data_IF_733258196823
#
_entry.id   IF_733258196823
#
_cell.length_a   1.000
_cell.length_b   1.000
_cell.length_c   1.000
_cell.angle_alpha   90.00
_cell.angle_beta   90.00
_cell.angle_gamma   90.00
#
_symmetry.space_group_name_H-M   'P 1'
#
loop_
_entity.id
_entity.type
_entity.pdbx_description
1 polymer ?
#
# COMPACT_ATOMS: atom_id res chain seq x y z
N UNK A 1 -24.51 3.44 13.51
CA UNK A 1 -22.96 4.20 12.93
C UNK A 1 -23.62 4.42 11.84
N UNK A 2 -23.11 5.49 11.02
CA UNK A 2 -23.20 6.01 9.54
C UNK A 2 -22.39 5.26 8.97
N UNK A 3 -22.82 4.72 7.66
CA UNK A 3 -22.34 3.61 7.19
C UNK A 3 -20.98 4.59 6.05
N UNK A 4 -19.93 4.16 6.02
CA UNK A 4 -18.60 4.85 5.84
C UNK A 4 -18.95 5.00 4.78
N UNK A 5 -18.82 5.94 3.24
CA UNK A 5 -18.92 5.96 2.33
C UNK A 5 -17.16 4.93 1.75
N UNK A 6 -18.03 4.50 0.48
CA UNK A 6 -16.61 3.69 -0.13
C UNK A 6 -15.74 4.66 -1.14
N UNK A 7 -14.74 4.52 -0.77
CA UNK A 7 -13.71 5.70 -1.87
C UNK A 7 -13.49 4.62 -2.63
N UNK A 8 -12.83 3.61 -2.91
CA UNK A 8 -12.02 2.28 -3.80
C UNK A 8 -12.93 1.26 -3.59
N UNK A 9 -13.61 0.36 -4.42
CA UNK A 9 -13.23 -1.07 -4.25
C UNK A 9 -12.75 -1.46 -5.47
N UNK A 10 -11.85 -2.76 -5.15
CA UNK A 10 -11.02 -3.98 -5.95
C UNK A 10 -11.91 -4.70 -5.87
N UNK A 11 -12.39 -5.05 -7.28
CA UNK A 11 -12.75 -6.40 -7.72
C UNK A 11 -12.17 -7.73 -8.64
N UNK A 12 -11.99 -8.28 -7.78
CA UNK A 12 -10.70 -9.48 -8.08
C UNK A 12 -9.73 -9.24 -9.10
N UNK A 13 -8.69 -8.22 -8.66
CA UNK A 13 -8.00 -7.68 -9.38
C UNK A 13 -6.68 -8.64 -9.71
N UNK A 14 -6.55 -8.80 -10.94
CA UNK A 14 -5.55 -9.78 -11.86
C UNK A 14 -4.02 -8.87 -12.22
N UNK A 15 -3.02 -8.82 -11.78
CA UNK A 15 -1.97 -8.50 -12.41
C UNK A 15 -1.04 -9.49 -12.90
N UNK A 16 -0.74 -9.76 -14.39
CA UNK A 16 0.19 -10.95 -14.29
C UNK A 16 1.71 -10.33 -15.60
N UNK A 17 2.61 -10.72 -14.78
CA UNK A 17 3.93 -10.18 -16.16
C UNK A 17 4.32 -11.09 -17.02
N UNK A 18 3.54 -11.33 -18.19
CA UNK A 18 4.09 -12.67 -18.81
C UNK A 18 5.89 -12.51 -18.63
N UNK A 19 6.24 -13.86 -19.14
CA UNK A 19 7.65 -14.25 -18.62
C UNK A 19 8.26 -14.08 -20.71
N UNK A 20 7.56 -14.03 -21.43
CA UNK A 20 8.00 -13.57 -23.24
C UNK A 20 7.19 -12.23 -23.19
N UNK A 21 8.92 -11.81 -24.13
CA UNK A 21 7.81 -10.48 -24.65
C UNK A 21 6.35 -10.34 -24.95
N UNK A 22 5.65 -9.62 -24.93
CA UNK A 22 4.26 -9.34 -25.74
C UNK A 22 3.32 -9.09 -24.43
N UNK A 23 2.02 -8.90 -24.97
CA UNK A 23 0.43 -9.04 -24.09
C UNK A 23 0.38 -10.16 -23.46
N UNK A 24 0.23 -10.70 -21.82
CA UNK A 24 -0.47 -11.82 -21.64
C UNK A 24 -1.54 -12.46 -21.97
N UNK A 25 -1.72 -13.77 -22.39
CA UNK A 25 -2.89 -14.03 -22.69
C UNK A 25 -3.06 -16.09 -22.14
N UNK A 26 -4.38 -15.90 -22.01
CA UNK A 26 -4.58 -16.99 -20.78
C UNK A 26 -3.44 -18.50 -20.98
N UNK A 27 -3.15 -18.89 -20.57
CA UNK A 27 -1.87 -20.05 -20.74
C UNK A 27 -0.57 -19.76 -20.63
N UNK A 28 -0.22 -18.56 -20.77
CA UNK A 28 1.08 -17.52 -20.88
C UNK A 28 2.20 -18.19 -19.23
N UNK A 29 3.49 -18.56 -19.07
CA UNK A 29 3.89 -18.49 -18.81
C UNK A 29 4.01 -17.30 -18.02
N UNK A 30 3.93 -16.78 -16.89
CA UNK A 30 3.93 -15.50 -16.24
C UNK A 30 4.08 -15.42 -14.40
N UNK A 31 4.21 -14.11 -14.50
CA UNK A 31 4.19 -13.82 -12.54
C UNK A 31 3.46 -13.46 -12.39
N UNK A 32 2.59 -14.30 -11.45
CA UNK A 32 1.21 -13.30 -10.66
C UNK A 32 1.35 -12.53 -9.91
N UNK A 33 1.51 -11.24 -9.98
CA UNK A 33 2.07 -10.75 -8.99
C UNK A 33 0.88 -10.39 -8.12
N UNK A 34 -0.10 -10.00 -9.23
CA UNK A 34 -1.49 -9.92 -7.85
C UNK A 34 -2.67 -11.09 -8.37
N UNK A 35 -2.89 -11.22 -7.83
CA UNK A 35 -3.60 -13.07 -8.14
C UNK A 35 -5.15 -12.97 -7.56
N UNK A 36 -6.15 -12.33 -7.96
CA UNK A 36 -7.84 -12.18 -7.71
C UNK A 36 -7.58 -11.46 -6.01
N UNK A 37 -7.78 -9.87 -6.41
CA UNK A 37 -7.76 -9.69 -4.69
C UNK A 37 -8.80 -8.94 -5.13
N UNK A 38 -9.61 -8.67 -3.90
CA UNK A 38 -10.87 -8.23 -3.43
C UNK A 38 -10.95 -7.46 -1.92
N UNK A 39 -11.44 -6.00 -2.13
CA UNK A 39 -11.53 -5.41 -1.20
C UNK A 39 -12.11 -4.02 -0.74
N UNK A 40 -12.54 -3.25 -0.19
CA UNK A 40 -12.95 -2.03 -0.17
C UNK A 40 -11.93 -1.04 0.79
N UNK A 41 -11.72 0.26 0.48
CA UNK A 41 -11.35 0.87 0.94
C UNK A 41 -12.56 2.30 1.20
N UNK A 42 -12.70 2.40 2.57
CA UNK A 42 -13.28 3.47 3.12
C UNK A 42 -12.91 5.25 2.99
N UNK A 43 -13.58 6.34 3.17
CA UNK A 43 -13.05 7.80 3.37
C UNK A 43 -12.73 7.70 4.64
N UNK A 44 -11.40 8.16 4.68
CA UNK A 44 -10.82 8.37 5.90
C UNK A 44 -10.14 7.27 6.50
N UNK A 45 -10.19 6.57 5.49
CA UNK A 45 -9.87 5.01 5.94
C UNK A 45 -8.21 4.80 5.96
N UNK A 46 -7.20 4.32 7.01
CA UNK A 46 -5.76 3.90 6.41
C UNK A 46 -6.15 1.95 6.59
N UNK A 47 -6.02 1.53 5.51
CA UNK A 47 -5.84 0.12 4.96
C UNK A 47 -4.18 -0.04 5.07
N UNK A 48 -3.99 -0.76 5.89
CA UNK A 48 -2.70 -1.25 5.92
C UNK A 48 -1.98 -2.90 5.12
N UNK A 49 -1.52 -2.47 4.10
CA UNK A 49 -0.90 -3.77 3.42
C UNK A 49 0.27 -4.47 3.59
N UNK A 50 0.69 -5.40 4.13
CA UNK A 50 1.52 -6.21 4.77
C UNK A 50 1.92 -7.78 4.22
N UNK A 51 3.40 -8.09 4.76
CA UNK A 51 3.09 -9.29 3.97
C UNK A 51 5.03 -9.57 3.36
N UNK A 52 5.29 -10.45 3.67
CA UNK A 52 7.22 -11.00 2.76
C UNK A 52 6.94 -9.91 1.34
N UNK A 53 8.64 -10.04 1.39
CA UNK A 53 9.08 -9.07 0.11
C UNK A 53 8.85 -9.84 -1.23
N UNK A 54 8.13 -9.32 -2.18
CA UNK A 54 8.05 -9.84 -2.98
C UNK A 54 6.27 -10.73 -3.28
N UNK A 55 5.93 -10.32 -2.60
CA UNK A 55 4.46 -10.89 -2.50
C UNK A 55 3.17 -10.22 -3.32
N UNK A 56 3.74 -9.01 -3.80
CA UNK A 56 2.96 -8.13 -4.98
C UNK A 56 2.38 -6.72 -4.41
N UNK A 57 2.59 -6.35 -3.15
CA UNK A 57 2.00 -5.01 -2.67
C UNK A 57 2.46 -4.45 -3.72
N UNK A 58 3.57 -3.97 -3.71
CA UNK A 58 3.67 -2.18 -4.38
C UNK A 58 3.16 -2.69 -6.03
N UNK A 59 3.12 -4.01 -6.53
CA UNK A 59 2.57 -4.04 -8.03
C UNK A 59 0.82 -3.52 -7.38
N UNK A 60 0.14 -4.20 -6.57
CA UNK A 60 -1.21 -4.18 -6.30
C UNK A 60 -1.29 -2.32 -6.05
N UNK A 61 -0.91 -2.07 -5.78
CA UNK A 61 -0.56 -0.16 -5.75
C UNK A 61 -0.59 0.48 -6.54
N UNK A 62 0.17 0.14 -7.35
CA UNK A 62 0.76 0.65 -8.94
C UNK A 62 -0.73 0.18 -10.04
N UNK A 63 -0.98 -0.96 -9.63
CA UNK A 63 -1.81 -1.56 -10.51
C UNK A 63 -3.14 -0.77 -10.32
N UNK A 64 -3.83 -0.28 -9.08
CA UNK A 64 -4.71 0.39 -8.53
C UNK A 64 -5.50 2.01 -9.14
N UNK A 65 -4.01 2.59 -8.92
CA UNK A 65 -3.64 3.65 -9.85
C UNK A 65 -3.13 3.74 -11.66
N UNK A 66 -3.24 2.34 -11.68
CA UNK A 66 -3.19 2.34 -13.21
C UNK A 66 -1.93 2.87 -13.46
N UNK A 67 -0.82 2.99 -12.68
CA UNK A 67 0.57 3.00 -13.54
C UNK A 67 1.04 1.69 -14.21
N UNK A 68 0.31 0.25 -13.88
CA UNK A 68 0.04 -0.59 -14.36
C UNK A 68 -1.56 -1.10 -15.02
N UNK A 69 -1.06 -1.32 -16.03
CA UNK A 69 -2.57 -1.72 -16.54
C UNK A 69 -2.94 -3.29 -16.12
N UNK A 70 -4.49 -3.32 -15.41
CA UNK A 70 -4.82 -4.55 -15.45
C UNK A 70 -4.77 -5.69 -15.91
N UNK A 71 -4.56 -6.86 -15.88
CA UNK A 71 -4.71 -8.28 -16.62
C UNK A 71 -6.15 -8.35 -16.58
N UNK A 72 -6.81 -8.74 -15.34
CA UNK A 72 -8.70 -8.29 -15.59
C UNK A 72 -8.60 -7.86 -13.94
N UNK A 73 -9.88 -8.16 -13.81
CA UNK A 73 -10.79 -7.11 -12.56
C UNK A 73 -11.03 -5.80 -12.96
N UNK A 74 -11.67 -5.49 -11.42
CA UNK A 74 -12.29 -3.77 -11.75
C UNK A 74 -11.48 -3.38 -10.77
N UNK A 75 -11.46 -1.70 -10.74
CA UNK A 75 -11.00 -0.89 -9.80
C UNK A 75 -11.87 -0.05 -9.89
N UNK A 76 -13.01 0.31 -8.74
CA UNK A 76 -13.76 1.52 -9.00
C UNK A 76 -13.34 2.71 -7.84
N UNK A 77 -13.21 3.97 -8.76
CA UNK A 77 -12.92 5.24 -7.57
C UNK A 77 -13.75 6.09 -7.91
N UNK A 78 -14.71 6.26 -6.68
CA UNK A 78 -15.65 7.12 -6.45
C UNK A 78 -16.68 6.93 -7.39
N UNK A 79 -16.97 5.72 -7.32
CA UNK A 79 -17.95 4.75 -8.18
C UNK A 79 -17.77 4.76 -9.94
N UNK A 80 -16.53 5.01 -10.24
CA UNK A 80 -15.95 5.14 -12.10
C UNK A 80 -14.74 3.91 -11.36
N UNK A 81 -15.27 3.17 -12.96
CA UNK A 81 -14.09 2.04 -13.12
C UNK A 81 -12.49 2.67 -13.79
N UNK A 82 -11.69 2.79 -13.05
CA UNK A 82 -10.17 3.30 -13.61
C UNK A 82 -9.95 3.02 -14.83
N UNK A 83 -10.03 1.34 -14.92
CA UNK A 83 -9.69 0.64 -15.82
C UNK A 83 -10.07 0.65 -17.27
N UNK A 84 -11.64 1.50 -17.70
CA UNK A 84 -11.88 1.82 -18.54
C UNK A 84 -11.88 3.60 -19.06
N UNK A 85 -11.11 4.30 -18.23
CA UNK A 85 -10.76 5.45 -18.50
C UNK A 85 -10.17 5.75 -19.71
N UNK A 86 -10.08 6.74 -20.07
CA UNK A 86 -9.39 7.31 -21.41
C UNK A 86 -8.12 8.14 -20.66
N UNK A 87 -6.45 8.07 -21.59
CA UNK A 87 -6.04 9.32 -20.98
C UNK A 87 -6.11 10.48 -20.39
N UNK A 88 -7.07 11.01 -20.75
CA UNK A 88 -7.55 12.27 -20.43
C UNK A 88 -8.36 12.77 -19.31
N UNK A 89 -9.16 11.58 -19.19
CA UNK A 89 -10.14 11.22 -17.80
C UNK A 89 -8.50 10.92 -16.54
N UNK A 90 -8.31 9.55 -17.02
CA UNK A 90 -7.10 9.30 -16.03
C UNK A 90 -6.04 10.52 -15.65
N UNK A 91 -5.67 11.51 -16.47
CA UNK A 91 -4.92 12.53 -15.85
C UNK A 91 -5.51 13.41 -14.78
N UNK A 92 -7.01 13.85 -15.20
CA UNK A 92 -8.34 14.21 -14.17
C UNK A 92 -8.20 13.44 -12.74
N UNK A 93 -8.15 12.24 -12.51
CA UNK A 93 -8.81 11.47 -11.96
C UNK A 93 -7.06 11.54 -10.95
N UNK A 94 -5.82 11.16 -11.52
CA UNK A 94 -4.50 11.57 -10.92
C UNK A 94 -5.21 12.88 -9.92
N UNK A 95 -5.04 14.20 -10.21
CA UNK A 95 -5.67 14.43 -8.62
C UNK A 95 -5.94 14.52 -7.79
N UNK A 96 -7.25 13.61 -7.68
CA UNK A 96 -7.56 12.81 -6.17
C UNK A 96 -6.71 11.74 -5.88
N UNK A 97 -5.60 10.76 -7.06
CA UNK A 97 -5.39 9.54 -6.80
C UNK A 97 -4.11 10.13 -6.56
N UNK A 98 -2.94 10.14 -5.32
CA UNK A 98 -1.54 10.39 -5.00
C UNK A 98 -1.00 9.02 -4.92
N UNK A 99 0.64 8.88 -5.41
CA UNK A 99 1.16 8.03 -4.71
C UNK A 99 2.82 8.30 -4.10
N UNK A 100 2.98 8.06 -3.04
CA UNK A 100 4.23 8.47 -2.84
C UNK A 100 5.00 6.82 -2.71
N UNK A 101 6.18 6.97 -3.52
CA UNK A 101 7.01 6.18 -3.84
C UNK A 101 7.92 5.80 -2.01
N UNK A 102 8.47 4.19 -2.76
CA UNK A 102 9.34 3.66 -1.66
C UNK A 102 10.93 4.43 -1.96
N UNK A 103 11.22 4.56 -2.79
CA UNK A 103 12.52 5.47 -2.78
C UNK A 103 12.59 6.77 -3.04
N UNK A 104 12.69 8.16 -1.87
CA UNK A 104 13.20 9.24 -1.84
C UNK A 104 13.71 9.96 -2.77
N UNK A 105 14.77 8.94 -2.95
CA UNK A 105 16.10 9.55 -4.23
C UNK A 105 16.04 9.18 -5.92
N UNK A 106 15.06 8.14 -5.68
CA UNK A 106 14.67 8.26 -7.37
C UNK A 106 13.57 8.62 -7.51
N UNK A 107 12.33 8.97 -6.82
CA UNK A 107 11.41 9.66 -7.18
C UNK A 107 11.33 11.58 -6.92
N UNK A 108 12.47 11.79 -6.98
CA UNK A 108 12.86 13.33 -6.95
C UNK A 108 13.69 13.48 -7.87
N UNK A 109 13.32 14.50 -9.33
CA UNK A 109 13.72 14.85 -10.38
C UNK A 109 15.03 15.67 -9.46
N UNK A 110 16.51 15.03 -10.01
CA UNK A 110 17.84 15.95 -8.91
C UNK A 110 18.04 17.34 -9.54
N UNK A 111 17.60 17.54 -11.09
CA UNK A 111 17.90 19.01 -11.60
C UNK A 111 17.01 19.70 -11.35
N UNK A 112 16.06 19.78 -10.41
CA UNK A 112 14.75 20.67 -10.20
C UNK A 112 15.40 20.72 -8.86
N UNK A 113 14.65 22.12 -8.34
CA UNK A 113 14.67 22.52 -7.04
C UNK A 113 14.07 22.01 -6.41
N UNK A 114 13.48 21.94 -5.14
CA UNK A 114 12.29 21.62 -4.35
C UNK A 114 10.77 22.41 -4.53
N UNK A 115 11.25 23.92 -4.64
CA UNK A 115 10.22 24.74 -5.34
C UNK A 115 9.62 24.17 -6.81
N UNK A 116 10.15 23.46 -7.83
CA UNK A 116 9.86 23.16 -9.27
C UNK A 116 8.91 22.22 -8.77
N UNK A 117 9.40 20.78 -8.04
CA UNK A 117 9.35 19.58 -7.93
C UNK A 117 7.52 19.84 -7.27
N UNK A 118 7.44 21.14 -5.91
CA UNK A 118 6.10 20.82 -5.49
C UNK A 118 5.42 21.82 -6.36
N UNK A 119 5.70 22.26 -7.83
CA UNK A 119 4.61 23.30 -8.07
C UNK A 119 4.41 22.94 -9.43
N UNK A 120 5.12 22.12 -9.90
CA UNK A 120 5.14 21.04 -11.09
C UNK A 120 3.96 20.54 -11.45
N UNK A 121 3.37 19.90 -10.88
CA UNK A 121 2.22 19.35 -10.59
C UNK A 121 0.89 20.26 -10.38
N UNK A 122 1.13 21.54 -9.52
CA UNK A 122 0.04 22.36 -9.72
C UNK A 122 -0.46 23.02 -11.29
N UNK A 123 0.95 23.56 -11.64
CA UNK A 123 1.03 24.29 -12.61
C UNK A 123 0.46 22.88 -13.69
N UNK A 124 0.82 21.60 -14.22
CA UNK A 124 0.30 20.95 -15.01
C UNK A 124 -1.02 20.81 -14.97
N UNK A 125 -1.98 20.64 -13.40
CA UNK A 125 -3.57 20.05 -13.36
C UNK A 125 -3.87 21.79 -13.81
N UNK A 126 -3.39 22.65 -13.80
CA UNK A 126 -3.95 24.44 -14.07
C UNK A 126 -4.37 24.96 -13.02
N UNK A 127 -4.01 24.07 -11.67
CA UNK A 127 -4.39 24.84 -10.12
C UNK A 127 -3.75 26.01 -9.87
N UNK A 128 -2.67 26.50 -10.56
CA UNK A 128 -1.82 27.57 -10.41
C UNK A 128 -1.29 28.37 -11.29
N UNK A 129 -1.08 29.34 -11.88
CA UNK A 129 -0.32 29.82 -12.63
C UNK A 129 1.25 30.41 -11.74
N UNK A 130 2.78 30.60 -12.92
CA UNK A 130 3.48 30.63 -12.20
C UNK A 130 3.52 32.26 -11.52
N UNK A 131 3.87 32.65 -10.25
CA UNK A 131 3.28 34.29 -10.01
C UNK A 131 3.59 34.10 -7.99
N UNK A 132 3.35 34.87 -7.08
CA UNK A 132 3.19 35.13 -6.14
C UNK A 132 2.24 34.48 -4.98
N UNK A 133 1.32 33.63 -5.59
CA UNK A 133 0.11 32.76 -5.36
C UNK A 133 0.94 31.74 -5.04
N UNK A 134 1.64 31.24 -6.41
CA UNK A 134 2.26 29.81 -6.29
C UNK A 134 3.04 29.37 -5.19
N UNK A 135 4.07 30.87 -5.26
CA UNK A 135 4.97 30.87 -4.57
C UNK A 135 4.49 30.84 -2.66
N UNK A 136 3.69 31.50 -2.11
CA UNK A 136 2.93 31.71 -1.19
C UNK A 136 2.46 30.20 -0.90
N UNK A 137 1.37 29.31 -1.71
CA UNK A 137 1.55 28.02 -1.36
C UNK A 137 2.14 27.13 -1.34
N UNK A 138 3.49 27.20 -1.77
CA UNK A 138 4.68 26.02 -2.24
C UNK A 138 5.04 26.16 -0.42
N UNK A 139 5.49 27.13 -0.27
CA UNK A 139 6.28 27.63 0.90
C UNK A 139 5.16 27.44 1.69
N UNK A 140 4.05 27.32 1.95
CA UNK A 140 2.69 26.74 3.09
C UNK A 140 3.07 25.52 3.30
N UNK A 141 2.91 24.90 1.99
CA UNK A 141 2.85 23.47 1.62
C UNK A 141 4.27 22.76 2.24
N UNK A 142 5.54 23.22 2.21
CA UNK A 142 6.93 22.71 2.63
C UNK A 142 6.40 23.42 4.63
N UNK A 143 5.99 24.33 4.97
CA UNK A 143 6.41 24.40 6.25
C UNK A 143 5.19 23.89 7.22
N UNK A 144 4.22 23.52 6.45
CA UNK A 144 2.91 22.31 6.70
C UNK A 144 3.45 20.87 6.69
N UNK A 145 4.68 20.47 5.84
CA UNK A 145 5.67 18.74 5.68
C UNK A 145 6.64 18.96 6.94
N UNK A 146 6.95 20.32 7.73
CA UNK A 146 7.86 20.32 8.37
C UNK A 146 9.39 20.57 7.58
N UNK A 147 9.01 21.55 6.69
CA UNK A 147 10.57 21.57 5.59
C UNK A 147 10.57 23.17 6.12
N UNK A 148 11.56 23.87 6.29
CA UNK A 148 11.93 24.93 6.20
C UNK A 148 11.49 25.79 4.88
N UNK A 149 10.43 26.30 4.73
CA UNK A 149 10.13 27.34 3.38
C UNK A 149 11.39 28.29 2.71
N UNK A 150 12.43 28.12 3.38
CA UNK A 150 13.65 28.99 2.93
C UNK A 150 14.44 28.08 1.65
N UNK A 151 14.14 26.75 2.13
CA UNK A 151 14.93 25.79 1.56
C UNK A 151 14.31 25.23 -0.07
N UNK A 152 13.29 26.10 -0.26
CA UNK A 152 12.59 26.07 -1.68
C UNK A 152 13.23 26.13 -2.71
N UNK A 153 14.03 26.90 -2.80
CA UNK A 153 15.66 26.83 -3.94
C UNK A 153 16.48 25.79 -3.87
N UNK A 154 16.28 24.77 -3.12
CA UNK A 154 17.71 23.71 -2.86
C UNK A 154 17.30 22.80 -3.83
N UNK A 155 18.41 22.19 -4.21
CA UNK A 155 17.91 21.08 -4.92
C UNK A 155 17.68 19.40 -3.76
N UNK A 156 17.78 18.09 -4.50
CA UNK A 156 17.05 17.07 -3.54
C UNK A 156 18.04 16.72 -2.82
N UNK A 157 19.50 16.50 -3.70
CA UNK A 157 20.84 16.26 -3.17
C UNK A 157 21.33 17.01 -2.02
N UNK A 158 20.91 17.78 -1.47
CA UNK A 158 21.05 18.66 -0.38
C UNK A 158 20.48 18.68 1.02
N UNK A 159 19.26 17.49 0.85
CA UNK A 159 18.91 17.35 2.01
C UNK A 159 18.82 15.73 2.02
N UNK A 160 18.32 15.62 3.78
CA UNK A 160 18.79 13.94 4.54
C UNK A 160 17.68 13.16 3.71
N UNK A 161 17.53 11.91 3.78
CA UNK A 161 16.58 10.69 3.56
C UNK A 161 15.57 11.69 4.18
N UNK A 162 15.28 11.59 5.54
CA UNK A 162 14.06 12.04 5.74
C UNK A 162 13.46 13.17 5.21
N UNK A 163 14.20 14.07 5.19
CA UNK A 163 13.86 15.49 4.76
C UNK A 163 13.21 15.83 2.76
N UNK A 164 14.17 14.39 2.17
CA UNK A 164 13.62 14.52 0.87
C UNK A 164 12.18 13.72 0.61
N UNK A 165 11.98 12.35 1.56
CA UNK A 165 10.41 11.63 1.99
C UNK A 165 9.79 12.63 2.26
N UNK A 166 9.82 13.68 3.36
CA UNK A 166 8.87 14.98 3.28
C UNK A 166 8.55 15.92 1.92
N UNK A 167 9.66 15.80 1.19
CA UNK A 167 9.32 16.21 0.32
C UNK A 167 8.43 15.50 -0.84
N UNK A 168 8.76 14.24 -0.65
CA UNK A 168 7.98 13.28 -1.67
C UNK A 168 6.16 13.42 -1.18
N UNK A 169 6.16 13.61 0.20
CA UNK A 169 4.70 13.39 0.67
C UNK A 169 4.11 14.78 0.22
N UNK A 170 5.01 16.01 0.64
CA UNK A 170 4.35 17.87 0.12
C UNK A 170 3.99 17.46 -1.50
N UNK A 171 4.96 16.81 -2.07
CA UNK A 171 4.34 16.52 -3.80
C UNK A 171 3.23 15.98 -3.66
N UNK A 172 3.15 15.32 -3.19
CA UNK A 172 1.43 14.18 -3.17
C UNK A 172 0.41 15.23 -2.99
N UNK A 173 0.57 15.62 -1.86
CA UNK A 173 -0.24 16.46 -1.57
C UNK A 173 -0.98 18.21 -1.86
N UNK A 174 -0.07 18.39 -2.65
CA UNK A 174 0.41 19.46 -3.43
C UNK A 174 -1.15 19.49 -4.00
N UNK A 175 -1.84 18.51 -4.84
CA UNK A 175 -2.92 18.74 -5.32
C UNK A 175 -4.59 18.52 -4.70
N UNK A 176 -4.01 18.32 -3.26
CA UNK A 176 -4.89 18.40 -2.49
C UNK A 176 -6.09 17.38 -2.49
N UNK A 177 -5.34 15.69 -2.45
CA UNK A 177 -5.84 14.41 -2.91
C UNK A 177 -6.84 13.67 -1.76
N UNK A 178 -7.81 13.55 -2.56
CA UNK A 178 -8.68 12.25 -1.36
C UNK A 178 -8.48 10.74 -1.24
N UNK A 179 -7.47 10.53 -1.58
CA UNK A 179 -6.53 9.14 -1.98
C UNK A 179 -5.54 8.86 -1.99
N UNK A 180 -4.52 8.37 -0.96
CA UNK A 180 -2.78 8.06 -1.74
C UNK A 180 -2.51 7.02 -1.40
N UNK A 181 -2.09 6.09 -2.30
CA UNK A 181 -1.26 4.70 -2.29
C UNK A 181 0.87 5.36 -1.41
N UNK A 182 0.82 4.55 -0.41
CA UNK A 182 1.86 5.12 0.26
C UNK A 182 2.95 3.63 0.44
N UNK A 183 3.62 3.14 -0.53
CA UNK A 183 4.65 2.30 -1.25
C UNK A 183 5.90 2.33 -0.26
N UNK A 184 5.90 1.49 1.19
CA UNK A 184 6.78 1.48 2.03
C UNK A 184 7.41 2.88 2.35
N UNK A 185 6.55 4.04 2.66
CA UNK A 185 7.56 5.55 3.10
C UNK A 185 7.77 5.84 4.07
N UNK A 186 8.18 4.91 5.02
CA UNK A 186 9.10 4.70 5.67
C UNK A 186 10.48 3.93 5.60
N UNK A 187 10.84 2.97 5.27
CA UNK A 187 11.27 2.13 5.71
C UNK A 187 13.40 2.13 5.38
N UNK A 188 13.14 3.45 4.78
CA UNK A 188 14.56 3.89 4.60
C UNK A 188 15.49 4.20 5.48
N UNK A 189 14.30 4.96 6.02
CA UNK A 189 14.46 6.13 7.55
C UNK A 189 14.76 5.05 8.96
N UNK A 190 15.22 6.32 9.69
CA UNK A 190 15.53 5.84 11.50
C UNK A 190 13.95 5.96 12.20
N UNK A 191 14.13 4.96 13.31
CA UNK A 191 12.88 4.78 13.98
C UNK A 191 12.12 6.39 14.41
N UNK A 192 13.29 6.95 14.57
CA UNK A 192 12.84 8.65 15.42
C UNK A 192 11.87 9.18 14.05
N UNK A 193 12.49 9.24 12.73
CA UNK A 193 12.14 10.04 11.67
C UNK A 193 10.75 9.72 10.89
N UNK A 194 11.08 8.05 11.15
CA UNK A 194 10.21 7.36 11.01
C UNK A 194 8.23 7.74 11.54
N UNK A 195 8.35 8.06 12.93
CA UNK A 195 7.59 8.45 13.91
C UNK A 195 7.04 9.28 13.30
N UNK A 196 7.46 10.77 13.56
CA UNK A 196 7.66 11.95 12.72
C UNK A 196 6.69 12.09 11.24
N UNK A 197 6.70 11.17 10.32
CA UNK A 197 6.32 10.99 8.82
C UNK A 197 4.77 10.44 9.31
N UNK A 198 4.90 9.84 10.26
CA UNK A 198 3.57 8.60 10.21
C UNK A 198 2.52 10.01 10.83
N UNK A 199 3.46 10.80 12.03
CA UNK A 199 2.33 11.33 12.74
C UNK A 199 1.81 12.73 11.50
N UNK A 200 2.55 13.10 10.62
CA UNK A 200 2.56 14.38 9.65
C UNK A 200 1.39 13.51 9.01
N UNK A 201 1.48 12.21 8.81
CA UNK A 201 0.51 11.72 7.43
C UNK A 201 -0.85 11.76 8.47
N UNK A 202 -0.96 11.46 9.59
CA UNK A 202 -2.03 11.56 10.65
C UNK A 202 -3.01 12.55 10.54
N UNK A 203 -1.68 13.96 10.57
CA UNK A 203 -2.15 15.09 10.82
C UNK A 203 -2.85 15.74 9.62
N UNK A 204 -2.51 15.03 8.57
CA UNK A 204 -3.05 15.18 7.30
C UNK A 204 -4.09 14.76 6.69
N UNK A 205 -4.39 13.36 7.29
CA UNK A 205 -5.33 12.47 7.25
C UNK A 205 -6.82 13.43 8.23
N UNK A 206 -6.78 13.41 9.46
CA UNK A 206 -7.70 14.19 10.06
C UNK A 206 -7.87 15.13 9.29
N UNK A 207 -6.78 16.33 9.06
CA UNK A 207 -7.20 17.48 8.33
C UNK A 207 -8.13 17.73 7.14
N UNK A 208 -7.70 17.17 6.52
CA UNK A 208 -8.07 16.50 4.94
C UNK A 208 -9.32 15.08 4.82
N UNK A 209 -9.48 14.57 5.28
CA UNK A 209 -10.06 13.00 5.90
C UNK A 209 -9.75 12.30 4.73
N UNK A 210 -8.57 12.25 4.28
CA UNK A 210 -7.42 11.70 3.53
C UNK A 210 -7.50 9.89 3.43
N UNK A 211 -7.98 9.12 2.57
CA UNK A 211 -7.80 7.83 2.74
C UNK A 211 -6.74 7.43 2.40
N UNK A 212 -6.02 6.64 3.17
CA UNK A 212 -4.10 5.74 2.92
C UNK A 212 -4.38 4.31 2.43
N UNK A 213 -3.66 3.99 1.18
CA UNK A 213 -3.35 2.61 1.32
C UNK A 213 -1.80 2.60 1.76
N UNK A 214 -1.73 1.65 3.10
CA UNK A 214 -0.19 2.28 3.08
C UNK A 214 0.42 0.57 3.57
N UNK A 215 1.27 0.11 2.52
CA UNK A 215 2.42 -0.66 2.34
C UNK A 215 3.57 -1.03 3.57
N UNK A 216 3.56 -1.93 3.79
CA UNK A 216 4.99 -1.43 4.55
C UNK A 216 5.22 -3.47 5.00
N UNK A 217 6.37 -3.50 4.95
CA UNK A 217 6.48 -5.31 5.57
C UNK A 217 7.07 -5.00 7.43
N UNK A 218 6.75 -3.92 8.11
CA UNK A 218 6.94 -3.20 9.02
C UNK A 218 5.87 -3.47 9.91
N UNK A 219 5.66 -4.47 10.54
CA UNK A 219 3.92 -4.77 11.48
C UNK A 219 3.77 -4.02 12.48
N UNK A 220 4.68 -2.98 12.89
CA UNK A 220 4.72 -2.15 14.40
C UNK A 220 4.26 -0.95 13.44
N UNK A 221 4.81 -0.47 12.96
CA UNK A 221 4.29 0.94 12.04
C UNK A 221 3.17 0.69 11.47
N UNK A 222 2.77 -0.57 10.54
CA UNK A 222 1.26 -0.10 9.98
C UNK A 222 0.52 -0.92 11.22
N UNK A 223 0.37 -1.24 12.82
CA UNK A 223 -0.38 -1.45 13.90
C UNK A 223 -0.76 -0.01 14.44
N UNK A 224 0.41 0.89 14.26
CA UNK A 224 0.09 2.35 14.19
C UNK A 224 -0.57 3.38 13.63
N UNK A 225 -0.70 3.33 12.11
CA UNK A 225 -1.34 4.27 11.56
C UNK A 225 -2.88 3.29 10.67
N UNK A 226 -2.60 2.13 10.76
CA UNK A 226 -4.14 1.38 9.79
C UNK A 226 -5.01 1.55 10.90
N UNK A 227 -6.07 1.49 9.89
CA UNK A 227 -7.62 1.19 10.68
C UNK A 227 -7.84 -0.33 10.79
N UNK A 228 -7.57 -0.83 9.28
CA UNK A 228 -7.92 -2.11 9.29
C UNK A 228 -6.60 -2.75 8.62
N UNK A 229 -6.43 -3.79 8.26
CA UNK A 229 -4.60 -4.85 8.07
C UNK A 229 -5.43 -5.70 7.09
N UNK A 230 -4.77 -5.59 5.70
CA UNK A 230 -4.83 -6.52 4.59
C UNK A 230 -3.34 -7.59 4.38
N UNK A 231 -3.28 -8.88 4.71
CA UNK A 231 -2.12 -9.41 4.72
C UNK A 231 -1.81 -10.53 3.70
N UNK A 232 -0.83 -10.28 2.80
CA UNK A 232 -0.57 -10.67 1.48
C UNK A 232 0.63 -11.75 1.21
N UNK A 233 0.28 -12.94 0.69
CA UNK A 233 0.97 -14.26 0.07
C UNK A 233 0.59 -14.24 -0.90
N UNK A 234 2.13 -14.46 -2.18
CA UNK A 234 2.16 -14.45 -3.42
C UNK A 234 0.94 -14.16 -4.22
N UNK A 235 0.74 -12.73 -3.81
CA UNK A 235 -0.28 -12.02 -4.86
C UNK A 235 -1.85 -12.32 -4.42
N UNK A 236 -1.85 -13.15 -3.44
CA UNK A 236 -2.95 -12.86 -2.94
C UNK A 236 -3.80 -12.96 -1.30
N UNK A 237 -4.68 -11.83 -1.04
CA UNK A 237 -4.95 -11.69 0.28
C UNK A 237 -5.39 -12.56 0.91
N UNK A 238 -4.19 -12.95 2.29
CA UNK A 238 -4.63 -14.35 2.85
C UNK A 238 -5.64 -13.81 4.07
N UNK A 239 -5.88 -13.21 4.77
CA UNK A 239 -6.43 -12.30 5.90
C UNK A 239 -6.86 -10.79 5.24
N UNK A 240 -8.06 -10.51 5.68
CA UNK A 240 -8.18 -8.85 5.58
C UNK A 240 -8.98 -8.86 7.33
N UNK A 241 -9.39 -7.64 8.34
CA UNK A 241 -9.82 -7.29 9.53
C UNK A 241 -9.49 -5.93 10.08
N UNK A 242 -10.19 -5.66 10.42
CA UNK A 242 -9.64 -4.67 11.75
C UNK A 242 -8.45 -4.92 12.33
N UNK A 243 -7.56 -3.68 12.55
CA UNK A 243 -5.99 -4.09 12.81
C UNK A 243 -6.55 -5.14 14.34
N UNK A 244 -7.74 -4.62 15.42
CA UNK A 244 -6.68 -5.39 16.49
C UNK A 244 -7.47 -6.73 16.58
N UNK A 245 -8.37 -7.22 15.16
CA UNK A 245 -8.80 -8.84 15.09
C UNK A 245 -7.32 -9.45 14.45
N UNK A 246 -6.47 -8.34 13.49
CA UNK A 246 -5.30 -8.92 12.84
C UNK A 246 -4.52 -9.30 14.22
N UNK A 247 -4.31 -8.15 15.09
CA UNK A 247 -2.97 -8.65 16.15
C UNK A 247 -3.22 -9.25 17.39
N UNK A 248 -4.75 -9.22 17.44
CA UNK A 248 -4.76 -10.10 19.04
C UNK A 248 -5.18 -11.70 18.51
N UNK A 249 -5.92 -11.38 17.34
CA UNK A 249 -6.70 -12.95 16.98
C UNK A 249 -6.51 -13.63 15.40
N UNK A 250 -5.35 -13.05 15.06
CA UNK A 250 -5.23 -13.80 13.84
C UNK A 250 -5.70 -15.37 13.29
N UNK A 251 -6.60 -15.34 12.32
CA UNK A 251 -7.38 -16.69 11.55
C UNK A 251 -6.62 -17.29 10.61
N UNK A 252 -5.83 -16.89 10.10
CA UNK A 252 -4.22 -17.71 9.09
C UNK A 252 -2.99 -17.99 9.66
N UNK A 253 -2.64 -18.70 9.58
CA UNK A 253 -1.41 -19.06 9.82
C UNK A 253 -0.58 -18.60 9.82
N UNK A 254 0.04 -17.68 7.95
CA UNK A 254 0.85 -17.16 7.96
C UNK A 254 0.87 -15.70 8.86
N UNK A 255 -0.47 -15.30 8.89
CA UNK A 255 -0.71 -14.15 9.55
C UNK A 255 -0.45 -14.31 11.32
N UNK A 256 -0.69 -15.33 12.08
CA UNK A 256 -0.02 -15.77 13.08
C UNK A 256 0.93 -15.82 13.03
N UNK A 257 1.98 -16.45 12.02
CA UNK A 257 3.38 -16.48 11.84
C UNK A 257 3.90 -15.08 11.34
N UNK A 258 3.47 -14.36 11.08
CA UNK A 258 4.47 -13.18 10.84
C UNK A 258 3.93 -12.17 12.10
N UNK A 259 2.80 -11.70 12.73
CA UNK A 259 2.77 -11.23 14.49
C UNK A 259 3.58 -11.94 15.40
N UNK A 260 3.35 -13.57 15.31
CA UNK A 260 4.45 -13.91 16.46
C UNK A 260 6.18 -13.51 16.15
N UNK A 261 6.17 -12.87 15.01
CA UNK A 261 7.70 -12.67 14.62
C UNK A 261 8.21 -11.29 14.80
N UNK A 262 7.02 -10.59 15.56
CA UNK A 262 6.88 -8.72 15.97
C UNK A 262 7.82 -8.73 17.43
N UNK A 263 8.92 -8.12 17.19
CA UNK A 263 10.43 -8.45 18.84
C UNK A 263 8.51 -7.50 19.43
N UNK A 264 9.33 -8.26 20.79
CA UNK A 264 8.48 -7.62 22.08
C UNK A 264 9.89 -7.21 22.90
N UNK A 265 9.14 -5.49 23.28
CA UNK A 265 10.19 -4.52 24.07
C UNK A 265 10.48 -5.09 25.23
N UNK A 266 9.46 -6.34 26.18
CA UNK A 266 9.82 -7.25 27.37
C UNK A 266 10.46 -8.27 26.93
N UNK A 267 11.60 -7.75 27.31
CA UNK A 267 11.90 -9.53 27.82
C UNK A 267 12.32 -10.71 28.61
N UNK A 268 10.99 -10.34 29.32
CA UNK A 268 10.61 -11.15 30.18
C UNK A 268 9.23 -12.17 29.52
N UNK A 269 8.77 -11.85 28.62
CA UNK A 269 7.43 -11.88 27.73
C UNK A 269 7.99 -12.68 26.28
N UNK A 270 9.67 -13.50 26.33
CA UNK A 270 9.69 -14.44 24.83
C UNK A 270 8.72 -15.39 24.89
N UNK A 271 7.95 -14.97 24.07
CA UNK A 271 7.20 -16.12 23.33
C UNK A 271 7.78 -17.07 22.10
N UNK A 272 7.58 -18.50 22.18
CA UNK A 272 8.85 -19.67 21.45
C UNK A 272 8.34 -18.68 19.70
N UNK A 273 9.08 -18.01 19.17
CA UNK A 273 9.07 -17.67 17.82
C UNK A 273 8.80 -18.89 16.79
N UNK A 274 7.36 -19.29 16.75
CA UNK A 274 6.89 -19.69 15.84
C UNK A 274 7.49 -19.86 14.11
N UNK A 275 8.52 -20.56 13.72
CA UNK A 275 9.45 -19.55 12.78
C UNK A 275 8.51 -20.55 11.15
N UNK A 276 8.26 -19.88 10.35
CA UNK A 276 8.00 -20.03 9.10
C UNK A 276 9.27 -21.44 8.40
N UNK A 277 8.79 -22.67 8.47
CA UNK A 277 10.01 -23.19 7.83
C UNK A 277 9.58 -22.89 6.58
N UNK A 278 11.09 -23.29 5.82
CA UNK A 278 11.01 -23.60 4.43
C UNK A 278 10.80 -22.08 3.55
N UNK A 279 11.63 -22.15 2.03
CA UNK A 279 11.52 -21.26 0.97
C UNK A 279 10.33 -20.14 0.50
N UNK A 280 10.44 -19.45 0.19
CA UNK A 280 9.37 -18.55 -0.48
C UNK A 280 9.26 -19.19 -1.59
N UNK A 281 8.19 -19.57 -2.23
CA UNK A 281 7.74 -20.50 -3.37
C UNK A 281 7.84 -19.05 -4.59
N UNK A 282 8.19 -19.18 -5.65
CA UNK A 282 8.32 -18.42 -6.78
C UNK A 282 6.82 -17.97 -7.63
N UNK A 283 6.48 -16.25 -7.61
CA UNK A 283 4.83 -16.02 -8.21
C UNK A 283 4.89 -16.78 -9.52
N UNK A 284 6.30 -17.60 -10.38
CA UNK A 284 5.77 -18.15 -11.86
C UNK A 284 5.56 -19.86 -11.15
N UNK A 285 6.18 -19.89 -10.44
CA UNK A 285 5.25 -21.95 -9.89
C UNK A 285 4.88 -21.52 -8.83
N UNK A 286 3.42 -21.25 -8.53
CA UNK A 286 2.67 -20.99 -7.62
C UNK A 286 2.08 -22.84 -7.19
N UNK A 287 2.29 -23.01 -6.05
CA UNK A 287 1.74 -24.35 -5.58
C UNK A 287 0.56 -24.71 -5.69
N UNK A 288 -0.27 -25.49 -5.94
CA UNK A 288 -1.59 -26.66 -6.20
C UNK A 288 -2.10 -26.46 -4.77
N UNK A 289 -3.63 -25.93 -4.76
CA UNK A 289 -3.96 -26.05 -3.65
C UNK A 289 -4.13 -24.08 -3.18
N UNK A 290 -3.94 -24.46 -1.46
CA UNK A 290 -3.37 -23.29 -0.94
C UNK A 290 -1.88 -22.88 -0.92
N UNK A 291 -2.06 -21.47 -1.37
CA UNK A 291 -0.14 -20.92 -1.96
C UNK A 291 0.29 -21.21 -0.75
N UNK A 292 0.06 -20.85 0.32
CA UNK A 292 0.68 -21.64 1.82
C UNK A 292 1.10 -22.76 2.48
N UNK A 293 0.03 -23.90 1.31
CA UNK A 293 0.34 -25.01 2.10
C UNK A 293 1.90 -25.53 2.35
N UNK A 294 3.09 -25.87 1.54
CA UNK A 294 4.30 -25.52 1.63
C UNK A 294 5.04 -25.16 2.82
N UNK A 295 4.52 -24.46 3.69
CA UNK A 295 5.08 -23.71 4.69
C UNK A 295 4.05 -23.97 5.83
N UNK A 296 3.11 -24.12 5.78
CA UNK A 296 1.94 -24.38 6.77
C UNK A 296 2.14 -25.11 7.36
N UNK A 297 2.19 -25.28 8.81
CA UNK A 297 2.63 -26.41 9.93
C UNK A 297 1.02 -27.21 10.45
N UNK A 298 0.02 -26.63 9.94
CA UNK A 298 -1.38 -27.29 9.59
C UNK A 298 -1.67 -27.48 8.55
N UNK A 299 -0.83 -27.67 7.38
CA UNK A 299 -1.61 -28.03 6.06
C UNK A 299 -2.08 -29.77 6.11
N UNK A 300 -3.00 -29.77 5.54
CA UNK A 300 -3.89 -31.07 5.75
C UNK A 300 -4.03 -31.25 3.86
N UNK A 301 -4.43 -32.81 3.30
CA UNK A 301 -4.47 -32.96 2.00
C UNK A 301 -5.04 -31.88 1.12
N UNK A 302 -6.21 -31.64 2.07
CA UNK A 302 -7.47 -30.46 0.94
C UNK A 302 -6.84 -29.32 0.75
N UNK A 303 -5.53 -28.72 2.03
CA UNK A 303 -4.86 -27.32 0.98
C UNK A 303 -4.01 -27.60 -0.15
N UNK A 304 -3.41 -29.13 -0.30
CA UNK A 304 -2.57 -29.65 -1.53
C UNK A 304 -3.75 -29.87 -2.91
N UNK A 305 -4.60 -29.54 -2.61
CA UNK A 305 -5.47 -30.61 -3.85
C UNK A 305 -6.09 -29.33 -4.00
N UNK A 306 -7.06 -28.49 -3.22
CA UNK A 306 -7.83 -27.03 -3.51
C UNK A 306 -7.43 -26.17 -2.77
N UNK A 307 -7.74 -24.55 -3.63
CA UNK A 307 -7.25 -23.28 -3.16
C UNK A 307 -8.46 -22.99 -2.23
N UNK A 308 -8.13 -22.61 -1.12
CA UNK A 308 -9.40 -22.14 -0.66
C UNK A 308 -10.12 -20.86 -0.40
N UNK A 309 -11.21 -20.74 -1.21
CA UNK A 309 -12.22 -19.85 -0.86
C UNK A 309 -12.04 -18.48 0.19
N UNK A 310 -12.22 -17.36 -0.28
CA UNK A 310 -12.30 -16.27 1.16
C UNK A 310 -13.75 -16.27 2.00
N UNK A 311 -13.46 -16.71 2.93
CA UNK A 311 -14.62 -16.75 3.98
C UNK A 311 -14.63 -15.44 5.10
N UNK A 312 -15.46 -15.22 5.37
CA UNK A 312 -15.94 -13.97 6.30
C UNK A 312 -15.85 -14.78 7.83
N UNK A 313 -15.30 -15.16 8.88
CA UNK A 313 -15.46 -15.61 9.75
C UNK A 313 -15.79 -15.26 11.30
N UNK A 314 -15.70 -13.71 10.87
CA UNK A 314 -16.44 -12.90 11.70
C UNK A 314 -16.76 -11.49 10.94
N UNK A 315 -17.62 -10.52 11.45
CA UNK A 315 -18.27 -9.51 10.67
C UNK A 315 -17.08 -8.29 10.41
N UNK A 316 -16.68 -8.09 8.88
CA UNK A 316 -15.49 -7.71 8.46
C UNK A 316 -14.25 -8.87 8.58
N UNK A 317 -14.02 -9.69 8.76
CA UNK A 317 -12.65 -10.71 9.27
C UNK A 317 -12.83 -11.30 8.12
N UNK A 318 -12.57 -10.78 6.85
CA UNK A 318 -12.08 -11.83 5.78
C UNK A 318 -10.46 -12.99 6.04
N UNK A 319 -10.66 -14.48 5.81
CA UNK A 319 -9.77 -15.57 5.91
C UNK A 319 -9.92 -16.37 4.45
N UNK A 320 -8.31 -16.74 4.12
CA UNK A 320 -8.26 -17.48 2.54
C UNK A 320 -7.53 -18.32 3.37
N UNK A 321 -8.32 -19.04 4.03
CA UNK A 321 -7.93 -20.21 4.64
C UNK A 321 -9.35 -21.38 4.37
N UNK A 322 -9.05 -22.75 4.40
CA UNK A 322 -10.24 -23.87 4.64
C UNK A 322 -10.36 -23.90 6.30
N UNK A 323 -9.44 -23.87 7.45
CA UNK A 323 -9.54 -23.99 8.56
C UNK A 323 -9.50 -22.66 9.23
N UNK A 324 -9.98 -21.49 8.27
CA UNK A 324 -10.39 -19.87 9.51
C UNK A 324 -11.54 -20.35 9.93
N UNK A 325 -11.62 -19.66 11.29
CA UNK A 325 -11.94 -19.18 12.32
C UNK A 325 -12.20 -20.55 13.63
N UNK A 326 -11.06 -22.12 12.79
CA UNK A 326 -10.90 -22.82 13.93
C UNK A 326 -9.53 -22.44 14.59
N UNK A 327 -8.34 -21.65 14.37
CA UNK A 327 -7.06 -21.17 14.75
C UNK A 327 -7.19 -20.32 16.43
#
# INVERSE_FOLDING_TARGET
MAEKRKILEVKHLKKYFPLKKGKYKDGDPCVKAVDDITFDLYEGETLGLVGESGCGKSTLGRTIIRLYEPTSGEVIFEGEDVAKKSRKKMRALREEMQFIFQDPYSSLNPRMTVFNILAEPLIAHGKFKRGPELDAYVKNLMDRCGLPSYYCYRYPHQFSGGQRQRIGIARSLALDPSFIICDEPVSALDVSIQSQIINLMKDMQEEKNISYIFISHDLSVVKHISDRVGVMYLGSMMELADKNEIYSNPQHPYTRALIGAIPLPDPTKRKEMQVIQGEIPSNVNIPKGCKFNPRCPFAKDICREQEPATKEVKPNHFVKCHFGGEF
#
